data_IF_950982147018
#
_entry.id   IF_950982147018
#
_cell.length_a   1.000
_cell.length_b   1.000
_cell.length_c   1.000
_cell.angle_alpha   90.00
_cell.angle_beta   90.00
_cell.angle_gamma   90.00
#
_symmetry.space_group_name_H-M   'P 1'
#
loop_
_entity.id
_entity.type
_entity.pdbx_description
1 polymer ?
#
# COMPACT_ATOMS: atom_id res chain seq x y z
N UNK A 1 -5.82 27.84 27.80
CA UNK A 1 -7.39 27.48 27.96
C UNK A 1 -8.52 28.27 27.16
N UNK A 2 -7.55 29.62 27.61
CA UNK A 2 -8.76 30.75 27.02
C UNK A 2 -8.20 30.95 25.83
N UNK A 3 -6.71 30.85 25.24
CA UNK A 3 -6.50 31.17 24.21
C UNK A 3 -7.07 30.88 23.06
N UNK A 4 -7.48 29.23 22.87
CA UNK A 4 -8.21 28.26 21.45
C UNK A 4 -9.55 28.85 21.72
N UNK A 5 -9.93 29.04 22.40
CA UNK A 5 -11.54 29.80 22.39
C UNK A 5 -11.12 31.27 22.17
N UNK A 6 -10.57 32.03 22.36
CA UNK A 6 -10.52 33.69 21.37
C UNK A 6 -10.32 33.25 19.88
N UNK A 7 -9.47 32.38 19.97
CA UNK A 7 -8.61 31.92 18.94
C UNK A 7 -10.12 31.52 17.17
N UNK A 8 -11.19 31.39 17.45
CA UNK A 8 -12.24 31.19 17.06
C UNK A 8 -12.96 32.58 16.22
N UNK A 9 -12.48 33.19 16.91
CA UNK A 9 -12.60 34.99 16.13
C UNK A 9 -11.69 35.24 15.66
N UNK A 10 -11.51 35.68 14.43
CA UNK A 10 -10.88 36.53 13.30
C UNK A 10 -9.91 37.24 13.60
N UNK A 11 -10.37 38.30 14.73
CA UNK A 11 -9.83 39.96 15.08
C UNK A 11 -8.75 39.56 16.18
N UNK A 12 -9.16 38.23 17.09
CA UNK A 12 -8.24 38.25 18.26
C UNK A 12 -7.31 37.29 17.73
N UNK A 13 -7.21 36.51 16.31
CA UNK A 13 -6.24 35.34 15.92
C UNK A 13 -4.93 36.79 15.77
N UNK A 14 -5.11 37.69 15.25
CA UNK A 14 -3.88 39.02 14.97
C UNK A 14 -3.59 39.39 15.95
N UNK A 15 -4.10 39.21 17.09
CA UNK A 15 -3.95 40.04 18.59
C UNK A 15 -3.06 38.80 19.17
N UNK A 16 -3.18 37.22 19.02
CA UNK A 16 -2.92 36.46 19.35
C UNK A 16 -0.98 36.19 18.70
N UNK A 17 -1.09 36.23 17.29
CA UNK A 17 -0.30 36.20 16.46
C UNK A 17 1.30 36.85 16.82
N UNK A 18 0.57 38.06 17.33
CA UNK A 18 1.77 39.56 17.85
C UNK A 18 1.99 38.71 18.95
N UNK A 19 1.55 38.06 20.14
CA UNK A 19 2.46 37.24 21.03
C UNK A 19 3.09 36.03 21.21
N UNK A 20 3.50 35.80 19.94
CA UNK A 20 4.19 34.85 19.56
C UNK A 20 4.39 33.78 20.10
N UNK A 21 2.65 32.81 19.89
CA UNK A 21 2.37 31.74 20.65
C UNK A 21 3.00 30.34 20.60
N UNK A 22 3.63 30.40 19.32
CA UNK A 22 3.86 28.80 18.72
C UNK A 22 4.81 28.16 19.96
N UNK A 23 6.06 29.22 19.60
CA UNK A 23 7.38 28.49 20.55
C UNK A 23 6.50 28.03 21.88
N UNK A 24 6.00 28.51 22.86
CA UNK A 24 5.13 27.91 23.89
C UNK A 24 4.38 26.68 23.93
N UNK A 25 3.21 26.92 22.60
CA UNK A 25 2.22 25.80 22.01
C UNK A 25 2.85 24.75 21.75
N UNK A 26 3.85 24.93 21.08
CA UNK A 26 5.07 23.46 20.28
C UNK A 26 5.91 22.89 21.83
N UNK A 27 6.49 23.95 23.19
CA UNK A 27 6.77 23.15 23.82
C UNK A 27 5.46 22.27 24.81
N UNK A 28 4.36 22.99 24.76
CA UNK A 28 3.08 22.03 25.47
C UNK A 28 3.12 20.97 24.86
N UNK A 29 3.16 20.64 23.35
CA UNK A 29 2.77 19.73 22.27
C UNK A 29 3.50 18.87 22.94
N UNK A 30 5.07 19.30 22.96
CA UNK A 30 6.45 18.09 23.45
C UNK A 30 6.19 17.36 24.64
N UNK A 31 5.84 18.29 25.94
CA UNK A 31 5.46 18.13 27.02
C UNK A 31 4.30 17.19 27.43
N UNK A 32 3.08 17.18 26.70
CA UNK A 32 1.52 16.96 27.21
C UNK A 32 1.50 15.70 26.67
N UNK A 33 0.55 14.60 27.14
CA UNK A 33 -0.16 13.65 26.08
C UNK A 33 -0.22 13.58 25.50
N UNK A 34 -0.55 13.20 24.26
CA UNK A 34 -0.56 13.86 22.97
C UNK A 34 -2.12 13.46 22.98
N UNK A 35 -3.17 12.28 23.73
CA UNK A 35 -4.21 12.44 23.65
C UNK A 35 -4.99 13.27 24.68
N UNK A 36 -4.31 14.53 25.36
CA UNK A 36 -4.57 15.45 26.54
C UNK A 36 -5.88 16.31 25.63
N UNK A 37 -6.78 16.80 26.18
CA UNK A 37 -7.65 18.35 25.84
C UNK A 37 -6.64 19.15 25.67
N UNK A 38 -5.67 19.27 26.36
CA UNK A 38 -4.62 20.45 26.23
C UNK A 38 -3.85 20.57 24.86
N UNK A 39 -3.59 19.27 24.62
CA UNK A 39 -2.72 19.05 22.94
C UNK A 39 -4.42 18.73 22.08
N UNK A 40 -5.32 18.91 22.29
CA UNK A 40 -6.41 19.12 21.50
C UNK A 40 -6.15 21.07 20.98
N UNK A 41 -6.49 21.40 22.35
CA UNK A 41 -6.94 22.63 22.12
C UNK A 41 -5.28 23.51 21.71
N UNK A 42 -4.07 23.08 21.94
CA UNK A 42 -3.00 23.93 21.48
C UNK A 42 -3.06 23.40 19.82
N UNK A 43 -3.28 22.62 19.44
CA UNK A 43 -3.11 21.98 18.04
C UNK A 43 -4.03 22.87 17.34
N UNK A 44 -5.25 23.09 17.93
CA UNK A 44 -6.69 23.80 17.31
C UNK A 44 -6.37 24.83 17.24
N UNK A 45 -5.88 25.62 18.29
CA UNK A 45 -4.81 26.95 17.82
C UNK A 45 -3.87 27.23 16.66
N UNK A 46 -2.90 26.14 16.68
CA UNK A 46 -2.24 26.23 15.50
C UNK A 46 -2.42 26.02 14.10
N UNK A 47 -3.78 25.46 14.09
CA UNK A 47 -4.49 25.24 12.94
C UNK A 47 -4.98 26.43 12.73
N UNK A 48 -5.46 27.41 13.37
CA UNK A 48 -5.98 28.63 13.19
C UNK A 48 -5.21 29.92 12.67
N UNK A 49 -3.52 29.56 13.02
CA UNK A 49 -2.75 30.21 12.92
C UNK A 49 -2.21 30.17 11.94
N UNK A 50 -1.99 28.91 10.73
CA UNK A 50 -1.73 28.42 9.76
C UNK A 50 -2.61 29.14 8.84
N UNK A 51 -3.60 29.83 9.19
CA UNK A 51 -4.16 30.85 8.24
C UNK A 51 -3.02 32.36 7.81
N UNK A 52 -2.17 32.57 8.66
CA UNK A 52 -1.34 33.74 8.86
C UNK A 52 -0.03 33.69 8.30
N UNK A 53 0.48 33.85 7.01
CA UNK A 53 2.12 33.84 6.78
C UNK A 53 2.87 33.81 8.19
N UNK A 54 2.79 34.76 9.10
CA UNK A 54 4.05 34.85 10.19
C UNK A 54 3.72 33.19 11.14
N UNK A 55 2.73 33.02 11.31
CA UNK A 55 2.41 31.67 12.04
C UNK A 55 2.64 31.02 11.75
N UNK A 56 2.64 30.57 10.07
CA UNK A 56 3.54 29.14 9.13
C UNK A 56 5.09 29.24 9.09
N UNK A 57 5.28 30.72 9.05
CA UNK A 57 7.40 30.64 8.80
C UNK A 57 7.32 30.68 10.66
N UNK A 58 6.83 31.22 11.86
CA UNK A 58 6.98 31.02 12.97
C UNK A 58 7.28 29.38 13.44
N UNK A 59 6.12 28.58 12.63
CA UNK A 59 6.14 27.12 13.33
C UNK A 59 7.49 26.39 12.19
N UNK A 60 7.58 26.86 11.40
CA UNK A 60 9.04 25.66 10.86
C UNK A 60 10.27 26.45 11.21
N UNK A 61 10.30 27.49 12.06
CA UNK A 61 11.39 27.99 12.52
C UNK A 61 11.78 27.73 14.16
N UNK A 62 10.42 27.29 14.33
CA UNK A 62 10.97 26.41 15.75
C UNK A 62 11.35 25.60 15.85
N UNK A 63 12.27 25.36 16.59
CA UNK A 63 12.97 23.76 16.70
C UNK A 63 12.28 22.40 16.73
N UNK A 64 11.93 21.76 16.00
CA UNK A 64 10.57 20.60 16.40
C UNK A 64 9.43 21.13 16.31
N UNK A 65 9.14 22.56 15.74
CA UNK A 65 7.74 22.55 15.64
C UNK A 65 6.99 21.88 14.58
N UNK A 66 7.64 21.74 13.25
CA UNK A 66 6.62 20.85 12.44
C UNK A 66 6.51 18.92 12.90
N UNK A 67 7.80 18.71 13.78
CA UNK A 67 7.82 17.33 14.37
C UNK A 67 6.51 17.03 15.12
N UNK A 68 6.51 18.43 16.18
CA UNK A 68 5.22 17.84 17.27
C UNK A 68 4.13 18.23 16.79
N UNK A 69 3.63 18.83 15.41
CA UNK A 69 2.71 18.68 15.09
C UNK A 69 2.16 17.03 14.32
N UNK A 70 3.36 16.57 13.80
CA UNK A 70 3.18 15.30 12.90
C UNK A 70 3.02 14.18 14.10
N UNK A 71 3.81 14.28 15.63
CA UNK A 71 3.42 13.16 16.45
C UNK A 71 2.06 13.58 17.01
N UNK A 72 1.26 14.85 16.94
CA UNK A 72 0.16 14.72 17.48
C UNK A 72 -0.86 14.16 16.25
N UNK A 73 -0.13 14.50 14.84
CA UNK A 73 -0.88 13.61 14.15
C UNK A 73 -1.18 11.93 14.11
N UNK A 74 -0.17 11.59 14.52
CA UNK A 74 0.41 9.88 14.83
C UNK A 74 -0.59 9.50 15.41
N UNK A 75 -0.44 10.14 17.12
CA UNK A 75 -0.73 9.59 18.38
C UNK A 75 -1.68 10.56 19.13
N UNK A 76 -2.60 11.90 18.52
CA UNK A 76 -3.46 12.29 19.38
C UNK A 76 -4.90 11.80 19.04
N UNK A 77 -5.52 12.63 19.87
CA UNK A 77 -7.09 12.64 19.87
C UNK A 77 -7.65 12.32 18.86
N UNK A 78 -9.03 12.01 17.96
CA UNK A 78 -9.64 12.02 17.02
C UNK A 78 -9.40 13.42 16.90
N UNK A 79 -9.82 14.40 17.22
CA UNK A 79 -9.67 15.89 17.42
C UNK A 79 -8.43 16.46 16.81
N UNK A 80 -7.51 16.13 17.69
CA UNK A 80 -5.81 16.37 17.81
C UNK A 80 -5.30 16.14 16.48
N UNK A 81 -5.85 14.67 15.82
CA UNK A 81 -5.39 14.51 14.83
C UNK A 81 -5.91 15.22 13.71
N UNK A 82 -7.07 15.48 13.86
CA UNK A 82 -7.89 16.51 12.44
C UNK A 82 -7.28 17.51 12.49
N UNK A 83 -7.22 18.43 13.02
CA UNK A 83 -6.27 19.29 13.37
C UNK A 83 -5.36 19.47 12.92
N UNK A 84 -4.23 18.71 13.58
CA UNK A 84 -3.09 18.58 13.29
C UNK A 84 -3.19 18.43 11.27
N UNK A 85 -4.00 17.26 11.03
CA UNK A 85 -3.36 17.06 9.18
C UNK A 85 -4.47 18.39 8.67
N UNK A 86 -5.19 19.22 9.42
CA UNK A 86 -5.45 20.73 9.01
C UNK A 86 -4.49 21.94 8.85
N UNK A 87 -3.76 21.91 9.74
CA UNK A 87 -2.40 22.82 10.32
C UNK A 87 -1.62 22.48 8.79
N UNK A 88 -1.05 21.14 8.67
CA UNK A 88 -0.23 20.74 7.48
C UNK A 88 -0.71 20.99 5.98
N UNK A 89 -1.70 20.87 5.97
CA UNK A 89 -3.03 20.66 4.52
C UNK A 89 -2.63 22.62 4.35
N UNK A 90 -3.34 23.61 6.00
CA UNK A 90 -3.24 24.62 4.75
C UNK A 90 -1.75 25.45 5.05
N UNK A 91 -0.53 25.09 5.48
CA UNK A 91 0.66 25.46 4.92
C UNK A 91 0.90 24.93 3.67
N UNK A 92 0.56 23.38 3.15
CA UNK A 92 0.96 23.41 1.82
C UNK A 92 -0.03 23.46 0.86
N UNK A 93 -1.16 24.30 1.30
CA UNK A 93 -2.21 25.03 0.31
C UNK A 93 -1.79 26.66 0.15
N UNK A 94 -0.84 26.70 1.02
CA UNK A 94 -0.56 28.36 0.74
C UNK A 94 0.85 28.48 0.32
N UNK A 95 1.83 27.77 0.28
CA UNK A 95 2.62 27.46 -0.23
C UNK A 95 3.58 26.28 -0.48
N UNK A 96 3.24 25.29 -1.44
CA UNK A 96 3.40 24.13 -1.24
C UNK A 96 4.89 23.93 -1.52
N UNK A 97 5.48 24.36 -2.69
CA UNK A 97 7.13 24.87 -2.41
C UNK A 97 7.67 25.34 -1.02
N UNK A 98 7.24 25.87 -0.02
CA UNK A 98 8.22 26.07 0.78
C UNK A 98 7.85 25.22 1.86
N UNK A 99 6.56 24.63 1.76
CA UNK A 99 6.52 23.82 3.32
C UNK A 99 6.43 22.27 3.26
N UNK A 100 6.42 21.80 1.43
CA UNK A 100 6.47 20.37 1.52
C UNK A 100 7.92 19.77 2.10
N UNK A 101 8.94 20.67 1.89
CA UNK A 101 9.99 19.84 2.40
C UNK A 101 10.29 19.42 4.28
N UNK A 102 10.67 20.60 4.57
CA UNK A 102 9.32 20.03 6.36
C UNK A 102 8.79 19.53 6.40
N UNK A 103 7.37 19.18 6.20
CA UNK A 103 7.08 18.32 6.40
C UNK A 103 6.69 16.89 5.92
N UNK A 104 7.52 16.95 4.81
CA UNK A 104 8.67 15.50 4.77
C UNK A 104 9.34 14.67 5.32
N UNK A 105 10.47 15.82 5.97
CA UNK A 105 11.47 15.27 6.49
C UNK A 105 11.23 14.94 7.96
N UNK A 106 9.96 15.38 8.71
CA UNK A 106 9.59 14.96 9.74
C UNK A 106 8.96 13.80 9.68
N UNK A 107 8.68 12.80 8.61
CA UNK A 107 8.57 11.75 8.24
C UNK A 107 6.47 11.46 8.36
N UNK A 108 6.01 12.61 7.82
CA UNK A 108 4.58 12.21 7.84
C UNK A 108 3.44 11.40 7.48
N UNK A 109 4.10 10.53 6.39
CA UNK A 109 4.06 9.77 5.59
C UNK A 109 3.10 8.51 6.05
N UNK A 110 3.43 8.09 6.74
CA UNK A 110 2.40 6.79 7.55
C UNK A 110 1.73 7.40 8.42
N UNK A 111 1.58 8.30 9.42
CA UNK A 111 0.75 8.42 9.69
C UNK A 111 -0.99 9.40 9.36
N UNK A 112 -0.12 9.89 7.81
CA UNK A 112 -1.42 10.67 7.04
C UNK A 112 -1.84 8.86 6.33
N UNK A 113 -1.28 7.94 5.91
CA UNK A 113 -1.99 7.19 5.42
C UNK A 113 -2.91 6.05 6.25
N UNK A 114 -2.02 6.02 7.43
CA UNK A 114 -3.16 5.28 8.73
C UNK A 114 -4.32 5.77 8.81
N UNK A 115 -4.16 7.59 8.41
CA UNK A 115 -5.10 8.26 8.98
C UNK A 115 -6.55 8.60 7.85
N UNK A 116 -5.65 8.06 6.62
CA UNK A 116 -7.06 7.88 5.46
C UNK A 116 -8.20 6.76 5.54
N UNK A 117 -7.89 5.58 6.34
CA UNK A 117 -8.37 4.74 7.04
C UNK A 117 -9.22 4.92 8.12
N UNK A 118 -8.20 5.21 9.08
CA UNK A 118 -8.74 5.05 10.58
C UNK A 118 -9.14 6.73 11.29
N UNK A 119 -9.35 7.47 9.71
CA UNK A 119 -9.89 8.76 10.36
C UNK A 119 -11.08 9.22 10.45
N UNK A 120 -11.37 10.09 11.03
CA UNK A 120 -12.55 10.70 11.30
C UNK A 120 -12.84 11.05 9.53
N UNK A 121 -14.33 11.09 9.13
CA UNK A 121 -14.68 11.60 7.38
C UNK A 121 -14.30 12.75 6.93
N UNK A 122 -14.01 13.90 8.04
CA UNK A 122 -12.99 15.20 7.69
C UNK A 122 -11.49 15.15 7.31
N UNK A 123 -11.28 13.63 8.54
CA UNK A 123 -9.43 14.20 8.83
C UNK A 123 -9.05 12.96 7.44
N UNK A 124 -9.65 11.99 7.36
CA UNK A 124 -9.57 11.11 5.80
C UNK A 124 -9.99 11.88 4.34
N UNK A 125 -10.47 13.16 4.13
CA UNK A 125 -10.66 14.22 3.16
C UNK A 125 -9.30 14.81 3.49
N UNK A 126 -8.97 15.45 4.39
CA UNK A 126 -7.81 16.28 4.71
C UNK A 126 -6.87 15.91 3.96
N UNK A 127 -6.52 14.08 4.53
CA UNK A 127 -5.14 13.50 4.71
C UNK A 127 -4.77 13.72 3.16
N UNK A 128 -5.79 12.70 2.44
CA UNK A 128 -6.09 12.12 0.66
C UNK A 128 -5.77 13.42 -0.11
N UNK A 129 -5.92 14.59 1.02
CA UNK A 129 -5.83 16.00 -0.16
C UNK A 129 -4.28 16.31 0.19
N UNK A 130 -4.10 16.53 1.29
CA UNK A 130 -2.27 16.56 1.60
C UNK A 130 -1.43 15.43 1.48
N UNK A 131 -1.63 14.22 1.15
CA UNK A 131 -1.12 13.14 0.24
C UNK A 131 -0.73 13.23 -1.39
N UNK A 132 -2.12 13.99 -1.57
CA UNK A 132 -1.73 14.84 -3.22
C UNK A 132 -0.75 15.64 -3.21
N UNK A 133 -0.88 16.64 -2.17
CA UNK A 133 0.02 17.97 -2.29
C UNK A 133 1.45 17.46 -1.71
N UNK A 134 1.71 16.30 -1.20
CA UNK A 134 2.89 16.23 -0.83
C UNK A 134 3.91 15.21 -2.26
N UNK A 135 2.72 14.36 -2.88
CA UNK A 135 3.52 13.87 -4.23
C UNK A 135 4.01 14.68 -4.94
N UNK A 136 3.89 15.52 -5.58
CA UNK A 136 4.38 16.11 -7.11
C UNK A 136 5.62 16.29 -6.35
N UNK A 137 6.65 15.93 -7.00
CA UNK A 137 7.85 16.10 -7.48
C UNK A 137 8.32 17.49 -8.32
N UNK A 138 8.99 18.56 -8.24
CA UNK A 138 9.18 19.26 -9.41
C UNK A 138 9.73 19.15 -10.10
N UNK A 139 9.94 17.42 -10.56
CA UNK A 139 10.23 16.42 -11.51
C UNK A 139 9.00 16.42 -12.33
N UNK A 140 8.38 16.70 -13.26
CA UNK A 140 7.78 15.71 -13.78
C UNK A 140 7.89 14.25 -13.87
N UNK A 141 7.04 13.49 -12.93
CA UNK A 141 7.84 12.20 -13.72
C UNK A 141 7.22 12.54 -15.57
N UNK A 142 8.68 11.73 -15.76
CA UNK A 142 8.54 11.79 -17.09
C UNK A 142 7.37 10.78 -17.50
N UNK A 143 6.41 11.77 -18.00
CA UNK A 143 5.15 11.44 -18.74
C UNK A 143 5.55 9.80 -19.79
N UNK A 144 5.99 8.99 -19.29
CA UNK A 144 6.04 7.85 -20.05
C UNK A 144 5.76 7.91 -21.55
N UNK A 145 6.02 8.44 -22.42
CA UNK A 145 5.00 8.58 -23.66
C UNK A 145 4.31 7.59 -24.15
N UNK A 146 3.28 7.97 -24.10
CA UNK A 146 1.93 6.72 -24.58
C UNK A 146 2.95 5.78 -25.73
N UNK A 147 3.68 6.07 -26.17
CA UNK A 147 4.11 5.30 -27.19
C UNK A 147 4.93 3.97 -26.42
N UNK A 148 5.85 4.60 -25.25
CA UNK A 148 6.52 3.80 -24.21
C UNK A 148 5.83 2.74 -23.77
N UNK A 149 4.74 2.96 -23.02
CA UNK A 149 3.59 2.24 -22.31
C UNK A 149 3.08 1.04 -23.28
N UNK A 150 3.12 1.60 -24.52
CA UNK A 150 2.45 0.82 -25.50
C UNK A 150 3.49 -0.09 -25.92
N UNK A 151 4.58 0.01 -26.22
CA UNK A 151 5.79 -0.90 -26.08
C UNK A 151 6.14 -1.83 -25.30
N UNK A 152 6.05 -1.81 -23.93
CA UNK A 152 5.92 -2.26 -22.76
C UNK A 152 4.77 -3.30 -22.81
N UNK A 153 3.55 -2.88 -23.22
CA UNK A 153 2.47 -3.67 -23.35
C UNK A 153 2.72 -4.57 -24.64
N UNK A 154 3.48 -4.13 -25.78
CA UNK A 154 3.45 -4.95 -26.85
C UNK A 154 4.49 -6.21 -26.40
N UNK A 155 4.94 -5.68 -25.53
CA UNK A 155 6.42 -6.89 -25.16
C UNK A 155 5.73 -7.70 -24.21
N UNK A 156 4.98 -7.47 -23.53
CA UNK A 156 4.51 -8.28 -22.61
C UNK A 156 3.45 -8.85 -23.38
N UNK A 157 2.51 -8.88 -24.22
CA UNK A 157 1.45 -10.00 -25.33
C UNK A 157 2.38 -10.57 -25.74
N UNK A 158 3.92 -9.84 -26.30
CA UNK A 158 4.40 -11.23 -27.55
C UNK A 158 5.23 -12.26 -26.59
N UNK A 159 5.58 -11.90 -25.33
CA UNK A 159 5.97 -13.16 -24.77
C UNK A 159 4.86 -13.91 -23.80
N UNK A 160 3.98 -13.53 -24.14
CA UNK A 160 2.51 -14.23 -23.48
C UNK A 160 1.94 -15.44 -24.96
N UNK A 161 3.17 -15.42 -25.98
CA UNK A 161 2.24 -15.61 -27.28
C UNK A 161 2.66 -17.29 -26.58
N UNK A 162 1.54 -17.86 -26.56
CA UNK A 162 1.26 -19.09 -25.75
C UNK A 162 1.51 -20.74 -26.60
N UNK A 163 1.75 -20.49 -27.99
CA UNK A 163 1.40 -21.84 -28.73
C UNK A 163 3.02 -22.56 -28.77
N UNK A 164 3.83 -21.92 -28.68
CA UNK A 164 5.02 -23.10 -28.31
C UNK A 164 5.26 -24.11 -26.61
N UNK A 165 4.31 -23.26 -25.99
CA UNK A 165 5.05 -24.11 -24.75
C UNK A 165 3.61 -25.50 -24.74
N UNK A 166 2.54 -25.23 -25.04
CA UNK A 166 1.43 -26.01 -25.45
C UNK A 166 1.98 -27.33 -26.32
N UNK A 167 2.73 -27.04 -27.47
CA UNK A 167 3.10 -28.02 -28.64
C UNK A 167 3.84 -29.07 -27.68
N UNK A 168 4.66 -28.38 -26.88
CA UNK A 168 5.95 -29.16 -26.37
C UNK A 168 5.33 -30.71 -25.06
N UNK A 169 4.27 -29.99 -24.71
CA UNK A 169 3.36 -30.33 -23.74
C UNK A 169 2.93 -31.41 -24.34
N UNK A 170 2.42 -31.25 -25.39
CA UNK A 170 1.18 -32.05 -26.30
C UNK A 170 2.36 -33.49 -26.50
N UNK A 171 4.24 -32.99 -27.55
CA UNK A 171 4.76 -33.69 -27.81
C UNK A 171 5.45 -34.90 -26.74
N UNK A 172 5.91 -33.80 -25.79
CA UNK A 172 5.69 -34.93 -24.05
C UNK A 172 5.11 -35.70 -23.88
N UNK A 173 3.76 -35.89 -23.97
CA UNK A 173 2.66 -36.72 -23.88
C UNK A 173 2.51 -37.65 -24.46
N UNK A 174 2.57 -37.24 -25.98
CA UNK A 174 2.92 -38.33 -27.28
C UNK A 174 3.79 -39.22 -27.00
N UNK A 175 5.20 -38.68 -26.67
CA UNK A 175 6.31 -39.85 -26.75
C UNK A 175 5.86 -40.37 -25.30
N UNK A 176 5.58 -39.90 -24.46
CA UNK A 176 5.67 -41.06 -22.47
C UNK A 176 4.68 -41.81 -23.06
N UNK A 177 3.57 -41.78 -23.99
CA UNK A 177 2.47 -42.95 -23.92
C UNK A 177 2.89 -44.09 -25.41
N UNK A 178 4.34 -43.26 -26.24
CA UNK A 178 4.37 -44.49 -27.46
C UNK A 178 5.49 -45.69 -26.81
N UNK A 179 6.40 -44.38 -25.94
CA UNK A 179 7.59 -45.30 -25.03
C UNK A 179 6.66 -46.31 -23.93
N UNK A 180 5.84 -46.01 -23.13
CA UNK A 180 5.06 -46.85 -22.36
C UNK A 180 4.26 -48.28 -22.81
N UNK A 181 3.67 -47.99 -24.30
CA UNK A 181 3.21 -49.03 -25.02
C UNK A 181 4.69 -49.84 -25.59
N UNK A 182 5.44 -49.55 -25.78
CA UNK A 182 6.22 -50.76 -25.95
C UNK A 182 7.03 -51.43 -25.35
N UNK A 183 7.10 -50.72 -24.41
CA UNK A 183 7.78 -51.53 -22.68
C UNK A 183 7.27 -53.10 -22.55
N UNK A 184 5.65 -52.12 -22.57
CA UNK A 184 4.41 -52.95 -22.54
C UNK A 184 4.33 -54.29 -23.38
N UNK A 185 4.59 -54.08 -24.38
CA UNK A 185 4.32 -55.09 -25.59
C UNK A 185 5.38 -56.24 -25.22
N UNK A 186 6.76 -55.41 -25.29
CA UNK A 186 8.24 -56.08 -25.36
C UNK A 186 8.20 -56.98 -23.84
N UNK A 187 7.45 -56.08 -22.39
CA UNK A 187 6.99 -57.71 -21.29
C UNK A 187 6.25 -58.58 -21.47
N UNK A 188 5.09 -58.04 -22.31
CA UNK A 188 3.86 -59.38 -22.96
C UNK A 188 4.89 -60.69 -23.93
N UNK A 189 5.32 -60.23 -24.58
CA UNK A 189 6.29 -60.96 -25.78
C UNK A 189 7.43 -61.57 -24.86
N UNK A 190 8.49 -61.05 -24.16
CA UNK A 190 8.95 -62.06 -23.07
C UNK A 190 8.24 -62.88 -22.04
N UNK A 191 7.19 -62.82 -21.48
CA UNK A 191 6.26 -63.20 -20.39
C UNK A 191 6.09 -64.62 -21.66
N UNK A 192 5.50 -64.71 -23.11
CA UNK A 192 4.82 -65.10 -23.91
C UNK A 192 5.79 -66.19 -24.32
N UNK A 193 7.41 -65.71 -24.13
CA UNK A 193 8.12 -66.55 -24.45
C UNK A 193 8.88 -67.32 -23.79
N UNK A 194 8.70 -66.80 -22.31
CA UNK A 194 8.55 -68.37 -20.95
C UNK A 194 7.78 -69.57 -21.19
N UNK A 195 6.65 -68.90 -21.93
CA UNK A 195 5.49 -70.59 -22.71
C UNK A 195 6.13 -71.38 -23.06
N UNK A 196 7.28 -71.68 -23.60
CA UNK A 196 7.60 -73.03 -24.39
C UNK A 196 6.56 -73.90 -24.47
N UNK A 197 5.73 -74.12 -25.80
CA UNK A 197 4.54 -75.33 -25.88
C UNK A 197 5.60 -76.99 -25.23
N UNK A 198 5.37 -76.85 -24.57
CA UNK A 198 5.83 -78.39 -23.62
C UNK A 198 5.09 -79.02 -22.68
N UNK A 199 3.64 -78.59 -22.83
CA UNK A 199 2.84 -79.19 -22.11
C UNK A 199 1.66 -79.25 -23.22
N UNK A 200 1.71 -80.46 -23.89
CA UNK A 200 0.34 -80.62 -24.56
C UNK A 200 0.50 -82.29 -24.31
N UNK A 201 0.44 -82.76 -23.43
CA UNK A 201 -0.17 -83.86 -22.68
C UNK A 201 -1.74 -84.20 -22.85
N UNK A 202 -2.21 -84.79 -24.12
CA UNK A 202 -3.43 -84.77 -24.07
C UNK A 202 -3.75 -86.14 -22.82
N UNK A 203 -4.76 -86.28 -22.22
CA UNK A 203 -5.58 -87.48 -22.07
C UNK A 203 -6.85 -86.96 -22.46
N UNK A 204 -7.78 -87.83 -23.43
CA UNK A 204 -8.44 -88.93 -23.44
C UNK A 204 -9.22 -88.95 -22.64
N UNK A 205 -10.58 -88.64 -22.60
CA UNK A 205 -11.85 -89.30 -22.70
C UNK A 205 -11.93 -89.53 -21.07
N UNK A 206 -13.41 -89.43 -20.72
CA UNK A 206 -14.84 -89.77 -20.96
C UNK A 206 -16.01 -89.46 -20.43
N UNK A 207 -16.91 -88.87 -21.12
CA UNK A 207 -18.34 -88.56 -20.92
C UNK A 207 -18.77 -89.63 -19.84
N UNK A 208 -19.90 -88.88 -18.67
CA UNK A 208 -21.19 -89.16 -18.02
C UNK A 208 -21.82 -88.29 -17.74
N UNK A 209 -22.67 -88.27 -18.14
CA UNK A 209 -23.60 -87.40 -17.87
C UNK A 209 -24.89 -87.97 -16.86
N UNK A 210 -25.15 -87.45 -15.50
CA UNK A 210 -26.35 -87.39 -14.80
C UNK A 210 -26.96 -86.46 -14.46
N UNK A 211 -27.81 -86.23 -15.03
CA UNK A 211 -29.10 -85.47 -14.17
C UNK A 211 -29.34 -85.77 -12.75
N UNK A 212 -29.85 -84.62 -12.00
CA UNK A 212 -31.04 -84.65 -11.22
C UNK A 212 -31.12 -82.99 -10.96
#
# INVERSE_FOLDING_TARGET
MALSNLSTYQDNLLLILRAQPIPSTVSLLKSCKKSSKTTERCTALIESLMCYEEGRNSLISEDGGVLAVVEVLESGSAQSREHAVGALLTMCQSDRAKYREPILREGVIPGLLELTVQGTVKSRTKAQTLLRLLRDTPYPRSELEPDTLENIVSNLISQIDCEEQSGKAKEMLAEMVQVSMEQSLRHLQQRALVCTPADLSVPSCVSKITSK
#
